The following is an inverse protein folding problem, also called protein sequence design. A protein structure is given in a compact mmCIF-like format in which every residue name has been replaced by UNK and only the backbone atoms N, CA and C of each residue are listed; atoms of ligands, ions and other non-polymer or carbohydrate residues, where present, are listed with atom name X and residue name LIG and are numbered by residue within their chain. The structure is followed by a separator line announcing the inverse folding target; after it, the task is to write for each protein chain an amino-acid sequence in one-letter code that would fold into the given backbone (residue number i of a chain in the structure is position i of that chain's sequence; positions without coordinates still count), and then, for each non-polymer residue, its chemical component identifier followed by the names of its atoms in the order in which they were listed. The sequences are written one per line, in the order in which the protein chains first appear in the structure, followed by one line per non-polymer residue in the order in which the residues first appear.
data_IF_129848294504
#
_entry.id   IF_129848294504
#
_cell.length_a   1.000
_cell.length_b   1.000
_cell.length_c   1.000
_cell.angle_alpha   90.00
_cell.angle_beta   90.00
_cell.angle_gamma   90.00
#
_symmetry.space_group_name_H-M   'P 1'
#
loop_
_entity.id
_entity.type
_entity.pdbx_description
1 polymer ?
#
# COMPACT_ATOMS: atom_id res chain seq x y z
N UNK A 1 -34.86 17.96 -20.81
CA UNK A 1 -34.17 18.04 -19.56
C UNK A 1 -32.90 17.21 -20.00
N UNK A 2 -32.15 18.32 -19.62
CA UNK A 2 -30.64 17.49 -19.59
C UNK A 2 -30.09 17.12 -18.43
N UNK A 3 -29.69 15.93 -18.39
CA UNK A 3 -28.75 15.12 -17.14
C UNK A 3 -27.35 16.07 -17.06
N UNK A 4 -27.15 17.11 -16.35
CA UNK A 4 -25.90 17.65 -15.59
C UNK A 4 -25.59 16.99 -14.91
N UNK A 5 -24.84 15.51 -14.55
CA UNK A 5 -23.69 15.53 -13.58
C UNK A 5 -22.01 14.27 -14.13
N UNK A 6 -21.70 15.02 -15.02
CA UNK A 6 -20.61 14.13 -15.39
C UNK A 6 -19.37 15.11 -15.03
N UNK A 7 -19.05 15.37 -13.26
CA UNK A 7 -18.17 16.39 -13.15
C UNK A 7 -16.67 15.40 -13.27
N UNK A 8 -15.99 15.75 -14.18
CA UNK A 8 -14.98 15.70 -14.65
C UNK A 8 -13.98 14.41 -13.93
N UNK A 9 -13.80 13.64 -13.58
CA UNK A 9 -12.94 12.76 -12.82
C UNK A 9 -11.63 12.48 -13.48
N UNK A 10 -11.21 13.51 -14.54
CA UNK A 10 -10.13 13.27 -14.90
C UNK A 10 -8.78 13.66 -14.55
N UNK A 11 -9.15 15.20 -13.47
CA UNK A 11 -8.10 15.98 -12.81
C UNK A 11 -7.41 14.93 -11.99
N UNK A 12 -7.89 14.34 -11.23
CA UNK A 12 -7.70 13.68 -9.73
C UNK A 12 -6.94 12.48 -10.34
N UNK A 13 -6.83 12.08 -11.28
CA UNK A 13 -6.05 10.83 -11.61
C UNK A 13 -4.85 11.08 -12.27
N UNK A 14 -4.85 12.22 -12.41
CA UNK A 14 -3.58 12.79 -13.01
C UNK A 14 -2.24 13.12 -11.69
N UNK A 15 -3.09 13.31 -10.70
CA UNK A 15 -2.32 13.98 -9.35
C UNK A 15 -2.16 12.79 -8.66
N UNK A 16 -2.48 11.14 -8.82
CA UNK A 16 -2.25 10.34 -8.32
C UNK A 16 -0.97 9.80 -8.16
N UNK A 17 -0.58 9.71 -8.96
CA UNK A 17 0.39 8.86 -9.53
C UNK A 17 1.90 10.04 -8.87
N UNK A 18 1.74 11.18 -8.66
CA UNK A 18 2.76 12.18 -8.88
C UNK A 18 3.16 11.58 -7.11
N UNK A 19 2.23 11.70 -6.71
CA UNK A 19 2.21 11.63 -4.74
C UNK A 19 3.10 11.01 -4.42
N UNK A 20 4.60 10.54 -3.97
CA UNK A 20 5.86 9.86 -3.19
C UNK A 20 5.81 10.50 -1.86
N UNK A 21 5.60 9.35 -0.93
CA UNK A 21 5.85 9.33 0.59
C UNK A 21 7.48 8.69 0.59
N UNK A 22 7.72 9.13 1.71
CA UNK A 22 9.22 8.90 2.72
C UNK A 22 8.78 8.08 3.39
N UNK A 23 9.99 7.18 3.64
CA UNK A 23 10.05 6.12 5.17
C UNK A 23 11.26 6.66 5.86
N UNK A 24 10.16 6.37 6.62
CA UNK A 24 11.04 6.83 8.60
C UNK A 24 11.71 5.38 8.98
N UNK A 25 11.68 4.61 7.91
CA UNK A 25 12.36 3.23 8.48
C UNK A 25 13.46 3.29 8.56
N UNK A 26 14.64 2.34 9.55
CA UNK A 26 15.52 2.09 8.99
C UNK A 26 15.78 1.15 8.19
N UNK A 27 16.86 0.44 7.54
CA UNK A 27 17.08 -0.86 6.80
C UNK A 27 17.13 -2.21 7.71
N UNK A 28 17.10 -1.69 8.65
CA UNK A 28 17.15 -3.17 9.69
C UNK A 28 15.75 -3.31 10.79
N UNK A 29 14.93 -2.22 10.31
CA UNK A 29 13.61 -1.95 10.67
C UNK A 29 13.15 -3.27 11.32
N UNK A 30 12.15 -3.76 12.30
CA UNK A 30 11.85 -5.24 12.26
C UNK A 30 10.55 -5.28 11.25
N UNK A 31 10.34 -6.39 10.33
CA UNK A 31 9.61 -6.91 9.46
C UNK A 31 8.21 -7.12 10.94
N UNK A 32 7.46 -6.62 11.27
CA UNK A 32 6.08 -6.88 12.33
C UNK A 32 4.79 -6.48 11.43
N UNK A 33 4.52 -6.04 10.67
CA UNK A 33 3.83 -5.98 9.87
C UNK A 33 3.10 -6.62 8.76
N UNK A 34 2.09 -7.51 8.87
CA UNK A 34 1.80 -8.13 7.84
C UNK A 34 0.85 -7.65 6.92
N UNK A 35 1.07 -7.20 5.73
CA UNK A 35 -0.10 -6.06 5.00
C UNK A 35 -0.50 -6.88 3.58
N UNK A 36 -1.66 -7.23 3.32
CA UNK A 36 -2.62 -8.00 2.69
C UNK A 36 -3.76 -6.71 2.20
N UNK A 37 -3.88 -6.61 0.78
CA UNK A 37 -4.35 -6.09 -0.28
C UNK A 37 -5.13 -6.96 -1.03
N UNK A 38 -6.71 -6.38 -1.49
CA UNK A 38 -7.42 -6.49 -2.63
C UNK A 38 -7.91 -5.52 -3.75
N UNK A 39 -6.84 -5.32 -4.77
CA UNK A 39 -6.54 -4.53 -5.20
C UNK A 39 -7.25 -5.24 -6.84
N UNK A 40 -8.41 -4.54 -7.27
CA UNK A 40 -8.65 -5.27 -8.90
C UNK A 40 -8.00 -5.04 -9.86
N UNK A 41 -7.87 -6.00 -10.96
CA UNK A 41 -7.16 -6.05 -11.87
C UNK A 41 -7.16 -4.85 -12.86
N UNK A 42 -8.36 -4.72 -12.45
CA UNK A 42 -8.49 -2.86 -13.84
C UNK A 42 -7.86 -1.89 -13.50
N UNK A 43 -7.32 -1.94 -11.89
CA UNK A 43 -6.53 -0.91 -11.00
C UNK A 43 -4.95 -0.79 -10.79
N UNK A 44 -4.62 -1.75 -12.61
CA UNK A 44 -3.45 -2.12 -12.42
C UNK A 44 -2.12 -0.72 -12.20
N UNK A 45 -2.30 0.33 -12.21
CA UNK A 45 -1.31 1.22 -12.23
C UNK A 45 -1.61 1.50 -10.64
N UNK A 46 -2.79 1.84 -9.80
CA UNK A 46 -3.19 1.92 -8.65
C UNK A 46 -1.84 1.00 -7.61
N UNK A 47 -2.28 -0.18 -8.17
CA UNK A 47 -1.04 -1.08 -7.97
C UNK A 47 0.16 -1.28 -7.86
N UNK A 48 0.56 -1.01 -8.83
CA UNK A 48 2.08 -0.78 -9.29
C UNK A 48 3.02 0.54 -8.53
N UNK A 49 1.87 1.71 -8.53
CA UNK A 49 2.13 2.70 -7.91
C UNK A 49 2.19 2.27 -6.32
N UNK A 50 1.35 1.65 -5.40
CA UNK A 50 1.42 1.15 -4.49
C UNK A 50 2.31 0.17 -3.62
N UNK A 51 2.53 -0.58 -4.41
CA UNK A 51 3.83 -1.74 -4.43
C UNK A 51 5.15 -0.57 -4.63
N UNK A 52 5.35 0.26 -4.93
CA UNK A 52 6.39 1.29 -5.48
C UNK A 52 6.63 1.65 -4.04
N UNK A 53 5.74 2.48 -3.41
CA UNK A 53 5.93 2.51 -1.95
C UNK A 53 6.14 1.63 -1.08
N UNK A 54 5.47 0.50 -0.93
CA UNK A 54 6.14 -0.38 -0.13
C UNK A 54 7.12 -1.11 0.15
N UNK A 55 8.03 -1.24 -1.31
CA UNK A 55 9.67 -1.19 -1.24
C UNK A 55 10.01 -0.41 -1.33
N UNK A 56 9.22 1.01 -1.35
CA UNK A 56 10.32 2.38 -0.57
C UNK A 56 10.61 2.22 0.78
N UNK A 57 9.61 1.44 1.00
CA UNK A 57 9.24 1.55 3.05
C UNK A 57 10.10 -0.16 3.38
N UNK A 58 10.74 -0.65 2.65
CA UNK A 58 11.74 -1.65 2.94
C UNK A 58 10.70 -2.76 3.60
N UNK A 59 9.30 -3.03 2.37
CA UNK A 59 8.64 -4.14 2.84
C UNK A 59 9.03 -5.07 1.75
N UNK A 60 8.29 -6.56 2.20
CA UNK A 60 9.05 -7.79 1.27
C UNK A 60 7.65 -8.17 1.02
N UNK A 61 7.46 -8.63 -0.58
CA UNK A 61 6.26 -9.25 -1.02
C UNK A 61 6.70 -10.61 -0.52
N UNK A 62 5.83 -11.59 0.08
CA UNK A 62 5.79 -12.89 1.02
C UNK A 62 5.26 -13.92 -0.40
N UNK A 63 3.96 -13.53 -0.70
CA UNK A 63 3.15 -13.75 -1.72
C UNK A 63 2.49 -12.93 -2.64
N UNK A 64 1.69 -12.72 -3.59
CA UNK A 64 1.05 -12.19 -4.38
C UNK A 64 0.05 -11.21 -3.42
N UNK A 65 -0.36 -9.79 -3.41
CA UNK A 65 -1.06 -8.64 -2.77
C UNK A 65 -0.07 -9.19 -1.24
N UNK A 66 0.24 -9.67 -0.56
CA UNK A 66 0.51 -10.24 0.81
C UNK A 66 2.39 -9.71 1.12
N UNK A 67 2.52 -9.01 1.98
CA UNK A 67 3.53 -7.95 2.12
C UNK A 67 3.73 -8.26 3.36
N UNK A 68 5.14 -8.05 3.66
CA UNK A 68 5.84 -8.10 5.29
C UNK A 68 6.47 -6.66 5.51
N UNK A 69 6.69 -5.95 6.59
CA UNK A 69 7.61 -4.53 6.97
C UNK A 69 7.25 -3.90 8.01
N UNK A 70 8.43 -3.12 8.11
CA UNK A 70 8.26 -2.51 9.39
C UNK A 70 6.61 -1.72 9.35
N UNK A 71 5.86 -1.55 11.08
CA UNK A 71 5.13 -0.95 11.56
C UNK A 71 5.59 0.37 12.19
N UNK A 72 4.94 1.67 12.57
CA UNK A 72 3.58 1.42 11.39
C UNK A 72 3.83 2.14 9.96
N UNK A 73 2.91 1.86 9.08
CA UNK A 73 2.77 2.59 7.92
C UNK A 73 3.25 4.06 7.93
N UNK A 74 3.85 4.96 7.34
CA UNK A 74 4.52 6.12 7.17
C UNK A 74 2.18 6.91 7.88
N UNK A 75 2.16 7.92 8.45
CA UNK A 75 1.27 8.61 8.56
C UNK A 75 0.31 9.40 7.45
N UNK A 76 1.15 10.24 6.63
CA UNK A 76 0.85 10.71 5.47
C UNK A 76 0.72 9.39 4.72
N UNK A 77 1.39 8.94 4.24
CA UNK A 77 0.66 7.30 3.49
C UNK A 77 -0.60 6.91 3.60
N UNK A 78 -0.74 6.88 5.16
CA UNK A 78 -2.31 5.98 5.64
C UNK A 78 -3.24 6.77 5.00
N UNK A 79 -3.01 8.10 5.55
CA UNK A 79 -4.16 9.53 5.31
C UNK A 79 -4.27 9.31 3.69
N UNK A 80 -3.47 9.46 2.72
CA UNK A 80 -3.95 9.49 1.44
C UNK A 80 -4.29 8.28 0.58
N UNK A 81 -4.07 7.22 1.41
CA UNK A 81 -4.70 5.68 1.26
C UNK A 81 -6.54 5.95 1.20
N UNK A 82 -6.65 6.37 2.40
CA UNK A 82 -7.80 6.95 2.92
C UNK A 82 -8.42 8.22 1.55
N UNK A 83 -7.71 8.96 1.21
CA UNK A 83 -8.14 10.10 0.80
C UNK A 83 -8.83 9.37 -1.06
N UNK A 84 -7.93 8.68 -0.85
CA UNK A 84 -7.98 7.73 -2.36
C UNK A 84 -8.77 6.70 -2.76
N UNK A 85 -9.32 6.57 -1.65
CA UNK A 85 -10.18 5.05 -1.23
C UNK A 85 -9.42 3.78 -1.48
N UNK A 86 -8.55 3.67 -1.35
CA UNK A 86 -7.41 2.49 -1.07
C UNK A 86 -7.71 1.64 -0.05
N UNK A 87 -7.55 2.43 1.22
CA UNK A 87 -7.61 1.99 2.11
C UNK A 87 -8.52 0.83 2.76
N UNK A 88 -9.65 0.87 2.39
CA UNK A 88 -10.72 -0.12 2.58
C UNK A 88 -10.53 -1.38 1.87
N UNK A 89 -9.43 -1.26 1.00
CA UNK A 89 -8.87 -2.43 0.11
C UNK A 89 -7.80 -3.44 1.11
N UNK A 90 -7.21 -2.75 2.45
CA UNK A 90 -6.24 -3.19 2.58
C UNK A 90 -6.69 -3.89 4.02
N UNK A 91 -6.01 -5.06 4.44
CA UNK A 91 -5.74 -5.37 5.65
C UNK A 91 -4.67 -5.72 6.11
N UNK A 92 -4.26 -5.06 7.52
CA UNK A 92 -3.14 -5.30 8.05
C UNK A 92 -3.15 -6.09 9.46
N UNK A 93 -2.16 -6.87 9.92
CA UNK A 93 -1.90 -7.82 11.23
C UNK A 93 -0.55 -7.42 12.40
N UNK A 94 -0.72 -7.09 12.79
CA UNK A 94 0.74 -7.29 13.60
C UNK A 94 1.23 -8.32 14.30
N UNK A 95 2.53 -8.81 13.54
CA UNK A 95 3.34 -9.84 13.95
C UNK A 95 3.73 -9.98 15.25
N UNK A 96 3.51 -11.28 16.04
CA UNK A 96 4.32 -11.19 17.25
C UNK A 96 6.10 -11.43 17.55
N UNK A 97 6.00 -11.89 16.53
CA UNK A 97 8.03 -11.91 15.89
C UNK A 97 8.24 -11.45 14.91
N UNK A 98 9.03 -10.54 14.47
CA UNK A 98 9.51 -10.52 13.54
C UNK A 98 9.78 -11.39 12.18
N UNK A 99 9.53 -11.13 10.69
CA UNK A 99 9.48 -12.09 9.65
C UNK A 99 11.06 -11.94 9.09
N UNK A 100 11.79 -13.19 9.21
CA UNK A 100 13.11 -13.40 9.37
C UNK A 100 13.38 -13.90 7.54
N UNK A 101 12.14 -14.40 6.78
CA UNK A 101 12.44 -14.96 5.55
C UNK A 101 13.11 -16.12 5.46
N UNK A 102 13.32 -16.65 6.52
CA UNK A 102 13.30 -18.39 6.73
C UNK A 102 12.28 -19.32 6.77
N UNK A 103 12.01 -20.16 5.83
CA UNK A 103 10.86 -21.31 5.65
C UNK A 103 11.20 -22.02 6.84
N UNK A 104 9.76 -21.84 7.88
CA UNK A 104 9.82 -22.74 8.90
C UNK A 104 9.67 -23.89 7.89
N UNK A 105 10.29 -25.32 7.97
CA UNK A 105 9.80 -26.87 7.23
C UNK A 105 8.32 -26.79 7.91
N UNK A 106 7.80 -26.84 7.09
CA UNK A 106 5.77 -27.03 7.38
C UNK A 106 6.07 -28.06 6.68
#
# INVERSE_FOLDING_TARGET
MGDKNRIKKEGRRRRFYNASFDSSFKKDSPKDLLLLYDIPSEKRKERDWFRRHLIKFGYIMVQKSVWVGPSPLPKEFIKYLEEIGLKKDLKTFRLTKSYTGKENNI
#
